data_IF_028050694751
#
_entry.id   IF_028050694751
#
_cell.length_a   1.000
_cell.length_b   1.000
_cell.length_c   1.000
_cell.angle_alpha   90.00
_cell.angle_beta   90.00
_cell.angle_gamma   90.00
#
_symmetry.space_group_name_H-M   'P 1'
#
loop_
_entity.id
_entity.type
_entity.pdbx_description
1 polymer ?
#
# COMPACT_ATOMS: atom_id res chain seq x y z
N UNK A 1 27.95 3.96 -5.30
CA UNK A 1 26.87 2.31 -5.08
C UNK A 1 26.60 2.57 -3.63
N UNK A 2 25.77 1.69 -2.88
CA UNK A 2 25.55 1.22 -1.50
C UNK A 2 25.85 -0.36 -1.85
N UNK A 3 26.64 -1.13 -0.94
CA UNK A 3 26.77 -2.13 -0.76
C UNK A 3 25.64 -3.07 0.11
N UNK A 4 25.56 -4.24 -0.55
CA UNK A 4 24.19 -5.09 0.22
C UNK A 4 24.84 -6.42 0.31
N UNK A 5 24.65 -7.15 1.12
CA UNK A 5 25.55 -8.36 1.35
C UNK A 5 24.28 -9.63 1.48
N UNK A 6 24.48 -10.84 0.92
CA UNK A 6 23.36 -11.37 1.01
C UNK A 6 23.98 -13.19 1.25
N UNK A 7 23.78 -13.58 2.64
CA UNK A 7 24.08 -15.28 2.61
C UNK A 7 23.04 -16.05 1.99
N UNK A 8 23.53 -16.80 1.42
CA UNK A 8 22.70 -18.30 0.67
C UNK A 8 23.40 -19.38 0.18
N UNK A 9 22.61 -20.73 0.92
CA UNK A 9 23.37 -21.80 0.08
C UNK A 9 23.66 -21.87 -1.11
N UNK A 10 24.53 -22.64 -1.51
CA UNK A 10 25.71 -23.01 -2.11
C UNK A 10 24.54 -23.37 -4.13
N UNK A 11 23.40 -23.60 -3.86
CA UNK A 11 22.98 -24.26 -4.86
C UNK A 11 21.68 -23.07 -5.28
N UNK A 12 21.04 -22.02 -4.60
CA UNK A 12 20.49 -20.55 -4.94
C UNK A 12 21.83 -20.04 -5.43
N UNK A 13 22.77 -20.18 -5.25
CA UNK A 13 23.82 -19.41 -5.80
C UNK A 13 24.49 -19.80 -7.04
N UNK A 14 24.14 -20.94 -7.13
CA UNK A 14 24.37 -21.76 -8.59
C UNK A 14 23.11 -21.51 -9.71
N UNK A 15 21.84 -21.54 -9.00
CA UNK A 15 20.59 -21.41 -9.62
C UNK A 15 20.69 -19.78 -9.99
N UNK A 16 20.84 -18.77 -9.09
CA UNK A 16 20.96 -17.32 -9.75
C UNK A 16 22.33 -17.06 -11.13
N UNK A 17 23.52 -17.94 -10.64
CA UNK A 17 24.68 -17.56 -11.23
C UNK A 17 24.27 -18.21 -13.37
N UNK A 18 23.10 -19.20 -13.11
CA UNK A 18 22.38 -19.63 -14.40
C UNK A 18 21.65 -18.84 -14.96
N UNK A 19 20.73 -18.51 -13.84
CA UNK A 19 19.59 -17.57 -14.26
C UNK A 19 19.81 -15.95 -14.94
N UNK A 20 21.23 -15.65 -14.46
CA UNK A 20 21.72 -14.59 -14.68
C UNK A 20 22.80 -14.27 -16.33
N UNK A 21 23.19 -16.04 -16.56
CA UNK A 21 23.35 -16.14 -17.95
C UNK A 21 22.45 -16.36 -18.86
N UNK A 22 21.26 -17.03 -18.86
CA UNK A 22 20.29 -17.30 -19.54
C UNK A 22 19.22 -16.01 -19.73
N UNK A 23 19.34 -15.12 -18.66
CA UNK A 23 18.60 -13.67 -19.05
C UNK A 23 19.84 -12.81 -19.33
N UNK A 24 20.37 -13.06 -19.79
CA UNK A 24 21.37 -12.00 -20.52
C UNK A 24 22.21 -10.87 -20.27
N UNK A 25 21.92 -11.25 -18.33
CA UNK A 25 22.80 -10.33 -17.76
C UNK A 25 24.59 -10.02 -17.35
N UNK A 26 25.29 -9.37 -16.84
CA UNK A 26 26.56 -9.25 -17.03
C UNK A 26 27.26 -9.98 -15.85
N UNK A 27 26.35 -9.95 -14.16
CA UNK A 27 26.60 -10.04 -13.20
C UNK A 27 25.38 -10.64 -12.87
N UNK A 28 25.56 -11.93 -11.42
CA UNK A 28 24.62 -12.01 -10.29
C UNK A 28 23.70 -10.63 -9.78
N UNK A 29 24.73 -9.90 -9.42
CA UNK A 29 23.92 -8.42 -8.55
C UNK A 29 23.24 -7.62 -9.44
N UNK A 30 23.74 -7.25 -11.29
CA UNK A 30 22.77 -7.05 -11.85
C UNK A 30 21.34 -7.62 -11.94
N UNK A 31 21.28 -8.80 -11.87
CA UNK A 31 20.26 -9.92 -12.10
C UNK A 31 19.34 -9.87 -10.97
N UNK A 32 19.75 -10.08 -9.93
CA UNK A 32 19.39 -9.37 -8.24
C UNK A 32 18.82 -8.12 -8.68
N UNK A 33 19.18 -6.87 -8.86
CA UNK A 33 18.73 -5.51 -9.00
C UNK A 33 17.39 -5.64 -9.85
N UNK A 34 17.62 -6.20 -11.41
CA UNK A 34 16.42 -6.94 -11.90
C UNK A 34 14.78 -7.14 -11.07
N UNK A 35 15.57 -8.59 -10.62
CA UNK A 35 14.21 -8.91 -9.63
C UNK A 35 13.07 -8.06 -8.47
N UNK A 36 14.36 -7.46 -8.09
CA UNK A 36 14.10 -6.04 -6.75
C UNK A 36 13.19 -5.36 -7.35
N UNK A 37 13.39 -4.92 -8.93
CA UNK A 37 12.44 -4.10 -9.29
C UNK A 37 11.06 -4.74 -10.12
N UNK A 38 11.32 -5.80 -10.01
CA UNK A 38 10.10 -6.38 -11.36
C UNK A 38 9.31 -6.54 -9.69
N UNK A 39 10.00 -7.00 -8.26
CA UNK A 39 9.06 -7.56 -7.41
C UNK A 39 8.64 -6.00 -7.11
N UNK A 40 8.92 -4.70 -6.91
CA UNK A 40 8.78 -3.86 -6.36
C UNK A 40 7.13 -2.45 -7.76
N UNK A 41 7.72 -3.17 -8.57
CA UNK A 41 6.58 -2.94 -9.68
C UNK A 41 5.30 -3.48 -9.80
N UNK A 42 5.50 -5.02 -9.88
CA UNK A 42 4.41 -5.97 -9.39
C UNK A 42 3.70 -5.49 -8.06
N UNK A 43 4.04 -5.39 -6.94
CA UNK A 43 3.60 -5.17 -5.62
C UNK A 43 2.39 -4.55 -5.90
N UNK A 44 2.43 -3.67 -6.54
CA UNK A 44 0.75 -3.29 -6.32
C UNK A 44 -0.46 -3.64 -7.11
N UNK A 45 -0.20 -4.61 -8.25
CA UNK A 45 -0.91 -5.81 -8.80
C UNK A 45 -1.43 -7.07 -8.31
N UNK A 46 -0.13 -7.34 -6.99
CA UNK A 46 -0.35 -8.44 -6.25
C UNK A 46 -1.28 -7.65 -5.07
N UNK A 47 -1.11 -6.68 -4.76
CA UNK A 47 -2.27 -6.58 -3.90
C UNK A 47 -3.61 -5.85 -4.07
N UNK A 48 -3.66 -5.29 -5.26
CA UNK A 48 -4.95 -5.01 -6.20
C UNK A 48 -6.13 -6.78 -6.26
N UNK A 49 -5.00 -7.31 -6.50
CA UNK A 49 -5.36 -8.78 -7.02
C UNK A 49 -5.92 -9.59 -5.51
N UNK A 50 -5.44 -9.15 -4.59
CA UNK A 50 -5.72 -9.78 -3.30
C UNK A 50 -6.47 -9.06 -2.96
N UNK A 51 -7.04 -7.63 -2.84
CA UNK A 51 -8.25 -6.85 -2.58
C UNK A 51 -9.42 -7.21 -3.47
N UNK A 52 -9.47 -7.57 -4.66
CA UNK A 52 -10.36 -8.06 -5.63
C UNK A 52 -10.62 -9.39 -5.08
N UNK A 53 -9.55 -10.41 -4.97
CA UNK A 53 -10.37 -11.64 -4.69
C UNK A 53 -11.03 -11.49 -2.90
N UNK A 54 -10.53 -10.47 -2.71
CA UNK A 54 -11.28 -10.18 -0.45
C UNK A 54 -12.71 -10.15 -1.20
N UNK A 55 -12.87 -9.10 -1.70
CA UNK A 55 -14.15 -8.80 -1.98
C UNK A 55 -14.94 -9.51 -2.74
N UNK A 56 -14.07 -10.54 -3.61
CA UNK A 56 -15.33 -12.14 -4.45
C UNK A 56 -15.90 -12.53 -3.17
N UNK A 57 -14.98 -12.68 -2.39
CA UNK A 57 -15.34 -14.03 -0.79
C UNK A 57 -15.85 -13.32 0.09
N UNK A 58 -16.56 -11.93 -0.14
CA UNK A 58 -17.27 -11.27 1.01
C UNK A 58 -18.63 -11.69 0.21
N UNK A 59 -19.50 -11.04 0.96
CA UNK A 59 -21.16 -11.49 1.15
C UNK A 59 -21.63 -10.04 0.54
N UNK A 60 -22.45 -10.63 -0.93
CA UNK A 60 -22.99 -9.88 -1.89
C UNK A 60 -24.00 -8.52 -1.16
N UNK A 61 -23.10 -7.53 -1.25
CA UNK A 61 -23.95 -6.25 -0.66
C UNK A 61 -25.50 -6.50 -1.29
N UNK A 62 -26.47 -6.43 -0.11
CA UNK A 62 -27.75 -5.75 -0.73
C UNK A 62 -28.51 -4.38 -0.51
N UNK A 63 -27.35 -3.47 0.24
CA UNK A 63 -27.85 -2.47 -0.11
C UNK A 63 -27.72 -1.99 -1.65
N UNK A 64 -28.68 -0.84 -1.92
CA UNK A 64 -28.62 -0.33 -3.19
C UNK A 64 -27.66 0.48 -3.52
N UNK A 65 -27.18 0.98 -4.40
CA UNK A 65 -25.91 1.94 -4.93
C UNK A 65 -26.29 3.41 -4.52
N UNK A 66 -27.65 3.91 -4.33
CA UNK A 66 -28.07 5.37 -4.12
C UNK A 66 -28.03 5.28 -2.70
N UNK A 67 -28.80 4.45 -1.76
CA UNK A 67 -28.64 4.45 -0.53
C UNK A 67 -26.93 4.47 0.17
N UNK A 68 -26.58 3.71 -0.79
CA UNK A 68 -24.88 3.31 -0.15
C UNK A 68 -24.65 5.32 -0.16
N UNK A 69 -24.31 5.72 -1.45
CA UNK A 69 -23.56 7.09 -1.39
C UNK A 69 -24.73 7.86 -0.45
N UNK A 70 -25.63 8.09 -0.13
CA UNK A 70 -26.10 8.81 0.70
C UNK A 70 -26.17 8.55 1.75
N UNK A 71 -25.39 7.50 2.81
CA UNK A 71 -25.11 7.15 3.43
C UNK A 71 -23.51 7.77 3.66
N UNK A 72 -22.90 7.33 2.67
CA UNK A 72 -21.41 8.14 2.61
C UNK A 72 -21.21 9.66 2.51
N UNK A 73 -22.61 10.53 2.12
CA UNK A 73 -22.20 11.79 2.42
C UNK A 73 -22.87 12.17 3.33
N UNK A 74 -23.71 11.20 4.37
CA UNK A 74 -24.37 12.22 5.51
C UNK A 74 -23.18 11.91 6.24
N UNK A 75 -22.06 10.69 6.27
CA UNK A 75 -20.85 10.47 7.01
C UNK A 75 -20.03 11.92 6.86
N UNK A 76 -19.41 12.27 5.65
CA UNK A 76 -18.43 12.89 5.69
C UNK A 76 -18.85 14.17 6.16
N UNK A 77 -20.51 14.27 6.08
CA UNK A 77 -21.07 15.81 6.39
C UNK A 77 -20.54 15.79 7.79
N UNK A 78 -21.22 15.02 8.58
CA UNK A 78 -20.88 14.60 10.30
C UNK A 78 -19.41 14.98 10.76
N UNK A 79 -18.55 13.93 9.59
CA UNK A 79 -17.07 14.33 10.58
C UNK A 79 -16.45 15.70 9.68
N UNK A 80 -16.79 16.61 9.05
CA UNK A 80 -16.69 17.71 9.30
C UNK A 80 -17.36 18.34 9.67
N UNK A 81 -18.04 18.38 10.44
CA UNK A 81 -18.98 19.65 11.52
C UNK A 81 -18.09 18.80 13.31
N UNK A 82 -17.88 17.29 12.94
CA UNK A 82 -17.05 17.52 14.23
C UNK A 82 -15.82 18.40 14.51
N UNK A 83 -15.09 17.96 13.25
CA UNK A 83 -13.87 18.85 13.22
C UNK A 83 -13.51 20.42 13.16
N UNK A 84 -15.04 21.34 12.52
CA UNK A 84 -15.43 22.28 12.70
C UNK A 84 -16.02 22.53 14.21
N UNK A 85 -16.38 21.52 15.16
CA UNK A 85 -16.72 21.76 16.46
C UNK A 85 -15.54 21.82 17.38
N UNK A 86 -14.72 21.02 17.10
CA UNK A 86 -13.11 20.82 17.54
C UNK A 86 -11.98 21.91 17.80
N UNK A 87 -12.48 22.84 16.53
CA UNK A 87 -11.40 24.16 16.07
C UNK A 87 -12.35 24.70 16.16
N UNK A 88 -13.75 25.19 17.43
CA UNK A 88 -14.28 26.11 17.50
C UNK A 88 -13.58 25.96 19.28
N UNK A 89 -13.92 25.29 19.96
CA UNK A 89 -13.89 24.88 21.36
C UNK A 89 -12.43 25.01 21.60
N UNK A 90 -11.44 24.38 20.97
CA UNK A 90 -9.62 24.85 20.79
C UNK A 90 -9.50 26.66 20.85
N UNK A 91 -10.28 27.05 20.30
CA UNK A 91 -9.46 28.62 19.55
C UNK A 91 -10.52 29.28 21.08
N UNK A 92 -11.81 28.81 21.41
CA UNK A 92 -12.43 29.50 22.72
C UNK A 92 -11.35 28.83 24.14
N UNK A 93 -11.39 27.94 24.18
CA UNK A 93 -9.67 28.05 25.31
C UNK A 93 -8.91 28.54 25.52
N UNK A 94 -7.95 28.73 23.98
CA UNK A 94 -7.17 29.81 23.88
C UNK A 94 -6.87 31.45 24.05
N UNK A 95 -7.96 31.55 23.92
CA UNK A 95 -8.90 32.85 24.26
C UNK A 95 -9.09 33.11 26.08
N UNK A 96 -9.60 32.06 26.23
CA UNK A 96 -9.97 32.52 27.95
C UNK A 96 -8.65 32.22 28.79
N UNK A 97 -7.34 31.34 28.00
CA UNK A 97 -6.27 31.23 28.85
C UNK A 97 -5.30 32.19 28.63
N UNK A 98 -5.69 33.25 28.24
CA UNK A 98 -4.81 34.49 27.86
C UNK A 98 -4.86 35.76 28.08
N UNK A 99 -6.63 35.62 28.91
CA UNK A 99 -6.74 36.82 29.85
C UNK A 99 -6.61 36.59 31.24
#
# INVERSE_FOLDING_TARGET
>A
MKSFNVTMPEDLLDYVRHRTKEGGFGTPTEFMRHLIRRDREGRAERELEQRLLEGLKSARSRVPVKTFFQRMHALIDRVAAERQRKGRNGKATRSAARS
#
